data_IF_277251885278
#
_entry.id   IF_277251885278
#
_cell.length_a   1.000
_cell.length_b   1.000
_cell.length_c   1.000
_cell.angle_alpha   90.00
_cell.angle_beta   90.00
_cell.angle_gamma   90.00
#
_symmetry.space_group_name_H-M   'P 1'
#
loop_
_entity.id
_entity.type
_entity.pdbx_description
1 polymer ?
#
# COMPACT_ATOMS: atom_id res chain seq x y z
N UNK A 1 -41.36 -33.69 -29.31
CA UNK A 1 -40.20 -34.07 -28.63
C UNK A 1 -39.65 -33.27 -28.52
N UNK A 2 -39.29 -32.19 -27.71
CA UNK A 2 -38.09 -31.19 -27.69
C UNK A 2 -37.43 -31.99 -26.33
N UNK A 3 -36.46 -32.02 -27.15
CA UNK A 3 -35.01 -32.36 -26.18
C UNK A 3 -34.91 -31.13 -25.08
N UNK A 4 -35.07 -31.13 -23.91
CA UNK A 4 -34.69 -30.55 -22.90
C UNK A 4 -32.65 -30.78 -22.84
N UNK A 5 -31.81 -29.75 -23.13
CA UNK A 5 -30.23 -30.07 -22.96
C UNK A 5 -30.41 -29.16 -21.88
N UNK A 6 -29.47 -29.91 -20.91
CA UNK A 6 -29.56 -29.38 -19.23
C UNK A 6 -27.88 -28.61 -19.36
N UNK A 7 -27.69 -27.68 -18.90
CA UNK A 7 -26.75 -27.34 -19.08
C UNK A 7 -25.74 -27.32 -17.90
N UNK A 8 -24.83 -28.19 -17.71
CA UNK A 8 -23.62 -28.59 -16.51
C UNK A 8 -23.25 -27.31 -16.16
N UNK A 9 -22.89 -26.63 -14.87
CA UNK A 9 -22.64 -26.00 -14.24
C UNK A 9 -20.90 -25.47 -14.03
N UNK A 10 -20.20 -26.06 -15.36
CA UNK A 10 -18.48 -26.32 -15.49
C UNK A 10 -18.39 -25.09 -16.20
N UNK A 11 -19.44 -24.20 -16.94
CA UNK A 11 -18.87 -23.05 -17.28
C UNK A 11 -18.61 -21.98 -16.40
N UNK A 12 -19.36 -21.59 -15.41
CA UNK A 12 -19.07 -20.51 -14.71
C UNK A 12 -17.65 -20.17 -13.79
N UNK A 13 -17.07 -21.32 -13.84
CA UNK A 13 -15.69 -21.62 -13.26
C UNK A 13 -14.61 -21.19 -14.23
N UNK A 14 -14.83 -21.71 -15.63
CA UNK A 14 -14.13 -21.24 -16.90
C UNK A 14 -13.75 -19.62 -16.70
N UNK A 15 -15.13 -19.09 -16.59
CA UNK A 15 -15.08 -17.37 -16.89
C UNK A 15 -14.58 -16.65 -15.81
N UNK A 16 -14.68 -17.03 -14.70
CA UNK A 16 -13.95 -16.62 -13.65
C UNK A 16 -12.32 -16.99 -13.10
N UNK A 17 -11.87 -17.88 -14.21
CA UNK A 17 -10.41 -18.10 -14.29
C UNK A 17 -9.89 -17.11 -15.53
N UNK A 18 -10.85 -16.74 -16.41
CA UNK A 18 -10.24 -15.81 -16.88
C UNK A 18 -10.38 -14.42 -16.91
N UNK A 19 -10.52 -14.10 -16.12
CA UNK A 19 -11.29 -12.71 -15.48
C UNK A 19 -9.37 -12.53 -14.75
N UNK A 20 -8.31 -12.15 -15.21
CA UNK A 20 -6.76 -12.22 -14.64
C UNK A 20 -6.63 -11.88 -13.32
N UNK A 21 -6.99 -12.36 -12.79
CA UNK A 21 -6.08 -11.95 -11.40
C UNK A 21 -4.69 -12.24 -11.23
N UNK A 22 -3.94 -12.56 -12.31
CA UNK A 22 -3.11 -12.98 -12.61
C UNK A 22 -2.07 -10.99 -13.24
N UNK A 23 -0.95 -11.77 -13.19
CA UNK A 23 0.12 -10.04 -13.51
C UNK A 23 -0.01 -9.42 -14.90
N UNK A 24 -0.27 -10.33 -16.00
CA UNK A 24 0.05 -10.36 -17.49
C UNK A 24 -1.13 -9.63 -18.12
N UNK A 25 -2.26 -9.07 -18.02
CA UNK A 25 -3.33 -8.78 -19.00
C UNK A 25 -3.04 -7.08 -19.50
N UNK A 26 -3.21 -6.69 -21.04
CA UNK A 26 -2.78 -6.17 -21.65
C UNK A 26 -4.39 -4.94 -21.43
N UNK A 27 -3.98 -3.53 -20.91
CA UNK A 27 -5.05 -2.50 -20.80
C UNK A 27 -6.29 -2.53 -21.43
N UNK A 28 -6.35 -3.09 -22.89
CA UNK A 28 -7.02 -3.02 -23.78
C UNK A 28 -8.77 -3.89 -23.75
N UNK A 29 -8.23 -4.46 -23.01
CA UNK A 29 -9.86 -5.64 -23.03
C UNK A 29 -10.42 -5.59 -22.00
N UNK A 30 -10.44 -4.17 -20.52
CA UNK A 30 -11.05 -4.09 -19.75
C UNK A 30 -12.25 -3.27 -19.83
N UNK A 31 -12.59 -2.83 -20.70
CA UNK A 31 -13.92 -1.87 -20.47
C UNK A 31 -15.41 -2.64 -20.52
N UNK A 32 -14.94 -3.79 -20.66
CA UNK A 32 -16.01 -4.55 -20.07
C UNK A 32 -16.66 -4.77 -19.09
N UNK A 33 -17.53 -4.08 -18.44
CA UNK A 33 -18.41 -3.93 -17.18
C UNK A 33 -18.37 -4.85 -16.08
N UNK A 34 -17.11 -4.70 -15.22
CA UNK A 34 -16.87 -6.21 -14.91
C UNK A 34 -17.92 -6.31 -13.35
N UNK A 35 -19.02 -7.19 -13.82
CA UNK A 35 -19.80 -7.87 -13.18
C UNK A 35 -19.13 -8.47 -12.15
N UNK A 36 -18.65 -8.27 -10.75
CA UNK A 36 -17.81 -8.37 -9.67
C UNK A 36 -19.31 -9.32 -8.87
N UNK A 37 -19.35 -10.56 -9.33
CA UNK A 37 -20.31 -11.51 -8.06
C UNK A 37 -20.14 -12.14 -6.85
N UNK A 38 -20.67 -12.42 -5.70
CA UNK A 38 -20.10 -13.33 -4.45
C UNK A 38 -19.78 -14.36 -5.03
N UNK A 39 -19.90 -15.39 -5.78
CA UNK A 39 -18.88 -16.27 -6.15
C UNK A 39 -18.06 -16.38 -6.88
N UNK A 40 -17.82 -15.59 -7.98
CA UNK A 40 -16.49 -15.17 -8.64
C UNK A 40 -15.74 -14.18 -7.62
N UNK A 41 -15.68 -13.74 -6.81
CA UNK A 41 -15.02 -12.88 -5.82
C UNK A 41 -14.44 -14.06 -5.05
N UNK A 42 -15.06 -14.72 -4.09
CA UNK A 42 -14.44 -15.94 -3.40
C UNK A 42 -14.37 -16.95 -4.43
N UNK A 43 -14.19 -17.07 -5.50
CA UNK A 43 -13.36 -18.41 -6.01
C UNK A 43 -11.60 -17.72 -6.82
N UNK A 44 -11.94 -16.19 -6.70
CA UNK A 44 -10.49 -15.67 -7.25
C UNK A 44 -9.93 -15.69 -6.00
N UNK A 45 -10.05 -15.19 -4.67
CA UNK A 45 -9.82 -14.89 -3.62
C UNK A 45 -9.05 -16.52 -2.94
N UNK A 46 -9.66 -17.33 -2.98
CA UNK A 46 -9.39 -18.71 -2.57
C UNK A 46 -8.27 -19.30 -3.67
N UNK A 47 -8.71 -19.16 -5.04
CA UNK A 47 -7.65 -19.40 -5.96
C UNK A 47 -6.47 -18.95 -5.71
N UNK A 48 -6.02 -17.27 -5.80
CA UNK A 48 -5.10 -16.81 -4.89
C UNK A 48 -4.34 -17.18 -4.06
N UNK A 49 -5.52 -17.95 -3.16
CA UNK A 49 -4.31 -18.20 -1.66
C UNK A 49 -4.32 -20.06 -1.70
N UNK A 50 -4.40 -20.65 -3.04
CA UNK A 50 -4.72 -21.92 -3.36
C UNK A 50 -3.44 -22.82 -3.02
N UNK A 51 -2.22 -22.62 -2.93
CA UNK A 51 -1.01 -22.98 -2.63
C UNK A 51 -1.03 -23.51 -1.08
N UNK A 52 -2.26 -23.36 -0.15
CA UNK A 52 -2.43 -23.52 1.08
C UNK A 52 -3.25 -24.98 0.87
N UNK A 53 -3.18 -25.31 2.05
CA UNK A 53 -3.99 -26.65 2.69
C UNK A 53 -5.48 -26.27 2.21
N UNK A 54 -6.31 -27.47 1.45
CA UNK A 54 -7.48 -26.68 1.31
C UNK A 54 -8.51 -27.05 2.88
N UNK A 55 -7.87 -27.73 3.78
CA UNK A 55 -8.67 -27.40 4.75
C UNK A 55 -8.98 -25.94 5.28
N UNK A 56 -7.74 -25.26 4.88
CA UNK A 56 -7.65 -24.23 5.46
C UNK A 56 -8.77 -23.15 4.57
N UNK A 57 -8.74 -23.39 3.51
CA UNK A 57 -9.18 -22.67 2.41
C UNK A 57 -10.81 -22.86 2.86
N UNK A 58 -11.19 -23.93 3.29
CA UNK A 58 -12.66 -23.66 3.67
C UNK A 58 -13.10 -22.48 4.52
N UNK A 59 -12.40 -22.61 5.96
CA UNK A 59 -12.55 -21.35 6.82
C UNK A 59 -12.53 -20.14 6.40
N UNK A 60 -11.54 -19.98 5.14
CA UNK A 60 -11.51 -19.09 4.85
C UNK A 60 -12.80 -18.37 3.27
N UNK A 61 -13.34 -19.42 2.66
CA UNK A 61 -14.08 -18.99 2.32
C UNK A 61 -15.13 -18.90 2.81
N UNK A 62 -15.52 -19.41 4.09
CA UNK A 62 -16.93 -18.96 5.51
C UNK A 62 -17.07 -17.47 5.72
N UNK A 63 -15.18 -17.38 5.98
CA UNK A 63 -15.05 -15.89 6.09
C UNK A 63 -15.46 -14.80 5.50
N UNK A 64 -15.06 -14.99 4.31
CA UNK A 64 -15.08 -14.27 2.81
C UNK A 64 -16.81 -14.05 2.88
N UNK A 65 -17.24 -15.09 2.61
CA UNK A 65 -18.68 -15.43 2.86
C UNK A 65 -19.51 -14.69 3.67
N UNK A 66 -19.05 -14.48 4.78
CA UNK A 66 -20.07 -13.69 5.80
C UNK A 66 -19.98 -12.53 5.79
N UNK A 67 -18.84 -12.20 5.61
CA UNK A 67 -18.10 -11.02 5.09
C UNK A 67 -19.27 -10.04 4.18
N UNK A 68 -18.71 -10.63 3.18
CA UNK A 68 -19.79 -10.25 1.61
C UNK A 68 -21.33 -10.41 1.98
N UNK A 69 -21.84 -11.22 2.88
CA UNK A 69 -23.44 -11.57 2.95
C UNK A 69 -23.85 -10.30 4.44
N UNK A 70 -23.01 -9.88 4.91
CA UNK A 70 -22.93 -8.98 5.63
C UNK A 70 -23.03 -7.42 5.57
N UNK A 71 -21.91 -7.44 4.21
CA UNK A 71 -22.11 -5.96 3.70
C UNK A 71 -23.49 -6.01 2.78
N UNK A 72 -24.00 -6.73 2.02
CA UNK A 72 -25.05 -6.88 1.15
C UNK A 72 -24.74 -6.85 -0.22
N UNK A 73 -25.77 -6.97 -1.31
CA UNK A 73 -25.84 -7.00 -2.43
C UNK A 73 -25.18 -5.62 -3.33
N UNK A 74 -25.88 -4.59 -2.80
CA UNK A 74 -25.03 -3.23 -2.97
C UNK A 74 -23.72 -2.70 -2.98
N UNK A 75 -23.40 -3.45 -1.33
CA UNK A 75 -21.84 -3.32 -1.30
C UNK A 75 -21.06 -3.58 -2.39
N UNK A 76 -20.98 -4.92 -2.36
CA UNK A 76 -20.94 -5.89 -3.95
C UNK A 76 -20.59 -5.07 -5.31
N UNK A 77 -21.93 -4.31 -5.69
CA UNK A 77 -22.00 -3.98 -6.61
C UNK A 77 -21.10 -3.05 -6.55
N UNK A 78 -21.03 -1.53 -5.98
CA UNK A 78 -20.24 0.16 -5.18
C UNK A 78 -18.66 -0.67 -5.67
N UNK A 79 -18.24 -2.08 -4.68
CA UNK A 79 -17.03 -2.26 -5.28
C UNK A 79 -16.49 -2.86 -6.39
N UNK A 80 -17.36 -3.23 -7.67
CA UNK A 80 -17.22 -3.51 -8.59
C UNK A 80 -16.77 -2.29 -9.73
N UNK A 81 -17.97 -1.34 -9.08
CA UNK A 81 -17.70 0.09 -10.12
C UNK A 81 -16.31 0.59 -9.60
N UNK A 82 -15.59 0.50 -8.18
CA UNK A 82 -14.72 1.39 -7.73
C UNK A 82 -13.73 0.78 -8.81
N UNK A 83 -13.47 -0.81 -8.68
CA UNK A 83 -11.96 -1.71 -9.01
C UNK A 83 -12.59 -1.33 -10.93
N UNK A 84 -13.24 -1.35 -11.48
CA UNK A 84 -13.59 -0.74 -12.70
C UNK A 84 -13.07 0.72 -12.88
N UNK A 85 -13.41 1.54 -12.09
CA UNK A 85 -12.80 3.19 -11.89
C UNK A 85 -11.68 3.62 -12.11
N UNK A 86 -11.33 2.50 -10.99
CA UNK A 86 -9.66 2.79 -9.95
C UNK A 86 -8.32 2.72 -11.39
N UNK A 87 -8.69 2.64 -12.62
CA UNK A 87 -7.60 2.13 -13.82
C UNK A 87 -7.59 3.42 -14.68
N UNK A 88 -8.76 4.33 -14.64
CA UNK A 88 -8.56 5.34 -15.51
C UNK A 88 -8.11 6.56 -15.18
N UNK A 89 -8.04 6.95 -14.04
CA UNK A 89 -7.92 8.84 -14.03
C UNK A 89 -6.47 8.50 -12.61
N UNK A 90 -5.47 9.99 -12.84
CA UNK A 90 -5.49 10.14 -11.82
C UNK A 90 -6.12 10.95 -11.02
N UNK A 91 -6.47 10.50 -9.55
CA UNK A 91 -6.94 11.04 -8.80
C UNK A 91 -6.81 10.00 -7.29
N UNK A 92 -8.28 10.95 -6.73
CA UNK A 92 -7.96 10.27 -4.88
C UNK A 92 -9.02 9.26 -5.39
N UNK A 93 -8.72 7.52 -4.71
CA UNK A 93 -9.76 6.77 -4.59
C UNK A 93 -10.14 6.33 -2.88
N UNK A 94 -11.76 6.85 -2.89
CA UNK A 94 -11.73 6.29 -1.36
C UNK A 94 -11.66 5.39 -0.97
N UNK A 95 -11.43 4.81 0.61
CA UNK A 95 -11.63 3.40 0.85
C UNK A 95 -12.44 3.00 0.86
N UNK A 96 -12.60 1.50 0.28
CA UNK A 96 -13.75 0.51 0.54
C UNK A 96 -13.85 -0.08 1.34
N UNK A 97 -15.39 -0.40 2.60
CA UNK A 97 -15.39 -0.59 3.38
C UNK A 97 -15.46 -2.49 3.42
N UNK A 98 -15.93 -2.74 2.23
CA UNK A 98 -15.93 -3.99 2.21
C UNK A 98 -14.52 -4.74 1.57
N UNK A 99 -14.20 -3.90 0.65
CA UNK A 99 -12.60 -4.39 0.24
C UNK A 99 -11.64 -4.73 1.53
N UNK A 100 -11.94 -4.00 2.56
CA UNK A 100 -10.82 -3.47 4.05
C UNK A 100 -11.53 -5.13 4.78
N UNK A 101 -12.12 -5.03 4.62
CA UNK A 101 -12.87 -6.34 5.76
C UNK A 101 -12.43 -7.56 5.25
N UNK A 102 -12.78 -7.42 3.76
CA UNK A 102 -12.11 -8.86 3.18
C UNK A 102 -10.71 -8.64 3.42
N UNK A 103 -9.89 -7.51 3.05
CA UNK A 103 -8.57 -7.75 3.29
C UNK A 103 -8.29 -8.42 4.75
N UNK A 104 -9.14 -7.63 5.61
CA UNK A 104 -8.28 -7.97 7.10
C UNK A 104 -8.84 -9.93 7.37
N UNK A 105 -9.68 -10.40 6.66
CA UNK A 105 -10.03 -11.71 6.42
C UNK A 105 -8.69 -12.54 6.39
N UNK A 106 -8.16 -11.96 4.42
CA UNK A 106 -6.92 -12.72 4.32
C UNK A 106 -5.35 -12.72 5.20
N UNK A 107 -5.55 -11.39 5.71
CA UNK A 107 -4.31 -10.71 6.74
C UNK A 107 -4.36 -12.13 7.99
N UNK A 108 -5.00 -12.41 8.21
CA UNK A 108 -5.45 -13.19 9.19
C UNK A 108 -4.37 -14.45 8.84
N UNK A 109 -4.28 -14.70 7.39
CA UNK A 109 -3.38 -16.01 6.93
C UNK A 109 -2.36 -15.67 6.38
N UNK A 110 -1.88 -14.44 6.23
CA UNK A 110 -0.80 -14.15 5.70
C UNK A 110 -0.08 -13.34 6.59
N UNK A 111 -0.35 -12.63 7.54
CA UNK A 111 0.77 -12.41 8.98
C UNK A 111 0.99 -13.67 10.01
N UNK A 112 1.85 -13.53 9.97
CA UNK A 112 2.78 -14.94 11.36
C UNK A 112 1.88 -14.14 12.80
N UNK A 113 1.40 -14.76 13.38
CA UNK A 113 0.86 -14.40 14.96
C UNK A 113 1.87 -13.59 15.78
N UNK A 114 2.94 -13.48 15.28
CA UNK A 114 4.26 -12.94 16.20
C UNK A 114 4.46 -11.93 15.26
N UNK A 115 4.00 -11.68 14.73
CA UNK A 115 4.14 -9.80 13.86
C UNK A 115 3.59 -8.80 14.72
N UNK A 116 4.34 -7.70 14.82
CA UNK A 116 4.52 -6.68 16.03
C UNK A 116 4.26 -5.34 14.89
N UNK A 117 3.48 -4.26 15.68
CA UNK A 117 3.82 -3.51 15.81
C UNK A 117 4.29 -2.31 17.08
N UNK A 118 5.27 -1.86 17.23
CA UNK A 118 5.36 -0.90 18.06
C UNK A 118 6.06 0.95 18.19
N UNK A 119 6.22 1.39 19.11
CA UNK A 119 6.01 2.54 18.78
C UNK A 119 4.94 3.43 18.64
N UNK A 120 3.59 2.52 19.26
CA UNK A 120 2.05 3.27 19.23
C UNK A 120 1.79 4.31 19.80
N UNK A 121 3.24 4.49 21.29
CA UNK A 121 2.71 5.78 22.00
C UNK A 121 3.26 6.88 21.59
N UNK A 122 4.19 6.95 20.73
CA UNK A 122 4.14 8.12 20.08
C UNK A 122 3.01 9.00 18.80
N UNK A 123 1.82 8.03 19.04
CA UNK A 123 0.50 8.44 18.35
C UNK A 123 -0.27 9.55 18.81
N UNK A 124 0.12 9.13 19.96
CA UNK A 124 -0.64 10.06 20.80
C UNK A 124 -0.54 11.85 20.97
N UNK A 125 0.73 12.39 20.63
CA UNK A 125 0.68 13.55 20.09
C UNK A 125 0.48 14.31 18.68
N UNK A 126 -0.18 13.39 17.97
CA UNK A 126 -0.60 13.61 16.75
C UNK A 126 -1.61 12.73 16.44
N UNK A 127 -2.84 12.48 17.24
CA UNK A 127 -4.33 11.52 17.13
C UNK A 127 -5.16 12.27 15.90
N UNK A 128 -5.20 13.68 16.40
CA UNK A 128 -5.94 14.34 15.10
C UNK A 128 -5.27 15.45 14.19
N UNK A 129 -3.77 15.68 14.22
CA UNK A 129 -2.85 16.28 13.57
C UNK A 129 -3.04 15.41 11.67
N UNK A 130 -2.36 16.70 10.93
CA UNK A 130 -2.33 15.96 9.78
C UNK A 130 -0.93 15.23 9.81
N UNK A 131 -0.58 14.31 9.30
CA UNK A 131 -0.13 13.50 9.06
C UNK A 131 0.50 12.95 7.67
N UNK A 132 1.95 13.10 7.63
CA UNK A 132 2.69 12.25 6.70
C UNK A 132 3.51 11.36 7.27
N UNK A 133 3.30 9.73 6.87
CA UNK A 133 3.56 8.79 7.21
C UNK A 133 4.59 8.32 5.77
N UNK A 134 6.21 8.67 6.23
CA UNK A 134 7.24 7.77 5.32
C UNK A 134 7.83 6.73 5.57
N UNK A 135 7.73 5.72 4.55
CA UNK A 135 8.15 4.76 5.15
C UNK A 135 9.11 4.12 4.06
N UNK A 136 9.74 2.75 4.83
CA UNK A 136 10.63 2.19 3.77
C UNK A 136 9.75 0.94 2.77
N UNK A 137 9.89 0.50 1.47
CA UNK A 137 9.34 0.02 0.54
C UNK A 137 10.01 -1.63 0.14
N UNK A 138 9.43 -2.65 0.70
CA UNK A 138 9.80 -3.93 0.80
C UNK A 138 8.98 -4.73 -0.44
N UNK A 139 7.55 -4.51 -0.31
CA UNK A 139 6.54 -5.65 -0.89
C UNK A 139 5.06 -4.85 -1.32
N UNK A 140 4.39 -4.51 -2.60
CA UNK A 140 3.56 -4.18 -2.96
C UNK A 140 2.33 -4.36 -1.86
N UNK A 141 2.70 -5.10 -0.94
CA UNK A 141 1.32 -5.41 0.25
C UNK A 141 2.17 -4.57 1.53
N UNK A 142 3.05 -3.98 1.51
CA UNK A 142 3.37 -3.12 2.87
C UNK A 142 2.32 -2.43 3.98
N UNK A 143 1.82 -1.66 2.49
CA UNK A 143 0.57 -0.24 3.19
C UNK A 143 -0.48 -1.52 3.57
N UNK A 144 -0.93 -2.70 3.22
CA UNK A 144 -1.92 -3.40 3.49
C UNK A 144 -1.03 -4.35 5.03
N UNK A 145 -0.45 -4.45 4.99
CA UNK A 145 0.24 -5.15 6.71
C UNK A 145 0.46 -4.21 7.22
N UNK A 146 0.70 -3.12 6.97
CA UNK A 146 0.84 -1.80 8.16
C UNK A 146 -0.61 -1.35 8.36
N UNK A 147 -1.18 -1.30 7.30
CA UNK A 147 -2.93 -0.95 8.01
C UNK A 147 -3.49 -2.34 9.25
N UNK A 148 -3.31 -3.12 8.43
CA UNK A 148 -3.62 -4.65 9.43
C UNK A 148 -2.91 -4.48 10.67
N UNK A 149 -1.63 -3.87 10.52
CA UNK A 149 -1.13 -3.86 12.50
C UNK A 149 -1.70 -2.91 12.68
N UNK A 150 -1.78 -1.73 12.41
CA UNK A 150 -2.50 -0.35 12.83
C UNK A 150 -3.85 -1.09 13.17
N UNK A 151 -5.19 -1.58 12.60
CA UNK A 151 -6.30 -1.86 12.90
C UNK A 151 -6.38 -3.02 14.39
N UNK A 152 -5.13 -3.83 14.10
CA UNK A 152 -5.48 -4.42 15.48
C UNK A 152 -4.14 -4.34 16.83
N UNK A 153 -3.74 -2.79 16.88
CA UNK A 153 -3.03 -2.13 17.93
C UNK A 153 -3.92 -0.78 18.12
N UNK A 154 -3.76 -0.42 19.10
CA UNK A 154 -4.41 0.97 19.89
C UNK A 154 -4.25 2.21 18.72
N UNK A 155 -3.80 1.97 17.48
CA UNK A 155 -3.18 2.77 16.87
C UNK A 155 -4.58 2.42 15.33
N UNK A 156 -5.77 2.21 16.05
CA UNK A 156 -6.96 2.22 14.73
C UNK A 156 -7.53 3.88 14.39
N UNK A 157 -7.31 4.28 15.01
CA UNK A 157 -7.42 5.91 14.75
C UNK A 157 -6.78 6.13 13.01
N UNK A 158 -5.49 5.86 13.29
CA UNK A 158 -4.16 6.13 12.14
C UNK A 158 -5.19 4.89 11.15
N UNK A 159 -5.25 4.02 11.07
CA UNK A 159 -5.56 3.16 10.32
C UNK A 159 -7.04 3.19 9.41
N UNK A 160 -7.60 4.01 10.45
CA UNK A 160 -8.89 4.28 9.51
C UNK A 160 -9.14 6.05 9.09
N UNK A 161 -7.81 6.16 8.86
CA UNK A 161 -7.88 7.57 8.11
C UNK A 161 -6.01 7.59 6.77
N UNK A 162 -5.93 6.30 7.10
CA UNK A 162 -4.90 5.70 6.16
C UNK A 162 -5.38 6.24 4.40
N UNK A 163 -4.28 6.98 4.10
CA UNK A 163 -3.99 7.14 2.41
C UNK A 163 -2.51 7.12 1.81
N UNK A 164 -2.57 6.25 1.17
CA UNK A 164 -1.44 5.62 0.58
C UNK A 164 -1.14 6.48 -0.78
N UNK A 165 0.37 7.00 -1.38
CA UNK A 165 0.64 7.41 -2.44
C UNK A 165 0.62 6.29 -3.28
N UNK A 166 0.31 6.04 -4.61
CA UNK A 166 0.40 4.51 -5.07
C UNK A 166 0.58 4.77 -6.51
N UNK A 167 1.82 4.55 -7.12
CA UNK A 167 2.16 4.36 -8.48
C UNK A 167 1.47 3.07 -9.37
N UNK A 168 1.49 3.71 -10.55
CA UNK A 168 0.77 2.99 -11.65
C UNK A 168 0.36 1.50 -11.87
N UNK A 169 1.93 0.82 -11.38
CA UNK A 169 1.85 -0.68 -11.76
C UNK A 169 0.88 -1.33 -9.97
N UNK A 170 0.39 -0.54 -9.22
CA UNK A 170 -0.35 -0.76 -8.49
C UNK A 170 -2.02 -1.19 -8.92
N UNK A 171 -2.03 -0.21 -10.32
CA UNK A 171 -3.36 -0.13 -10.89
C UNK A 171 -2.60 -1.39 -12.08
N UNK A 172 -2.29 -1.77 -12.26
CA UNK A 172 -2.08 -2.74 -13.54
C UNK A 172 -2.79 -4.32 -13.65
N UNK A 173 -3.30 -4.62 -12.18
CA UNK A 173 -3.48 -6.06 -12.45
C UNK A 173 -5.17 -5.33 -11.31
N UNK A 174 -6.14 -6.42 -11.90
CA UNK A 174 -7.64 -6.28 -10.74
C UNK A 174 -7.35 -6.31 -9.17
N UNK A 175 -6.52 -7.34 -8.94
CA UNK A 175 -5.77 -8.04 -7.92
C UNK A 175 -5.16 -6.46 -6.86
N UNK A 176 -4.36 -6.22 -7.32
CA UNK A 176 -3.54 -4.56 -6.64
C UNK A 176 -4.80 -3.69 -6.97
N UNK A 177 -5.23 -3.29 -7.98
CA UNK A 177 -6.41 -2.41 -7.32
C UNK A 177 -7.50 -2.93 -6.43
N UNK A 178 -8.09 -4.05 -6.14
CA UNK A 178 -8.47 -4.42 -4.82
C UNK A 178 -7.97 -4.00 -3.71
N UNK A 179 -6.22 -4.35 -3.72
CA UNK A 179 -5.38 -4.58 -2.53
C UNK A 179 -5.55 -2.44 -2.23
N UNK A 180 -5.27 -1.71 -3.60
CA UNK A 180 -5.30 -0.61 -2.97
C UNK A 180 -6.67 0.06 -2.54
N UNK A 181 -7.92 -0.59 -2.62
CA UNK A 181 -9.09 0.28 -2.27
C UNK A 181 -9.53 -0.11 -0.54
N UNK A 182 -8.46 -1.21 -0.26
CA UNK A 182 -8.22 -1.42 1.61
C UNK A 182 -8.07 -0.19 2.12
N UNK A 183 -7.95 1.38 1.63
CA UNK A 183 -7.36 2.46 1.99
C UNK A 183 -7.50 3.33 1.73
N UNK A 184 -7.31 4.54 1.88
CA UNK A 184 -7.70 5.74 0.48
C UNK A 184 -6.10 5.45 -0.18
N UNK A 185 -6.47 6.04 -1.32
CA UNK A 185 -5.78 5.91 -2.26
C UNK A 185 -5.44 7.12 -2.94
N UNK A 186 -3.78 7.68 -3.29
CA UNK A 186 -3.74 8.72 -4.51
C UNK A 186 -3.24 8.18 -5.40
N UNK A 187 -3.36 8.27 -6.76
CA UNK A 187 -2.65 7.14 -7.61
C UNK A 187 -1.51 8.45 -8.24
N UNK A 188 -0.43 8.23 -8.50
CA UNK A 188 0.80 8.83 -9.12
C UNK A 188 1.20 8.13 -9.97
N UNK A 189 1.87 9.51 -11.13
CA UNK A 189 2.84 8.46 -12.01
C UNK A 189 4.14 8.03 -11.00
N UNK A 190 4.96 6.73 -11.81
CA UNK A 190 5.88 6.55 -11.63
C UNK A 190 7.27 7.27 -12.01
N UNK A 191 8.12 7.63 -11.56
CA UNK A 191 9.60 8.67 -11.44
C UNK A 191 9.84 7.88 -13.20
N UNK A 192 10.50 8.72 -13.94
CA UNK A 192 10.95 8.47 -15.47
C UNK A 192 12.45 7.37 -15.17
N UNK A 193 12.76 7.83 -13.96
CA UNK A 193 14.40 7.13 -13.49
C UNK A 193 13.98 5.51 -13.34
N UNK A 194 13.21 5.42 -12.99
CA UNK A 194 12.59 4.20 -12.50
C UNK A 194 12.25 3.02 -13.42
N UNK A 195 10.99 3.53 -14.91
CA UNK A 195 10.76 3.28 -15.64
C UNK A 195 11.21 2.51 -16.50
N UNK A 196 11.11 1.20 -16.58
CA UNK A 196 11.79 -0.01 -17.77
C UNK A 196 10.78 -0.02 -18.80
N UNK A 197 9.70 -0.16 -18.36
CA UNK A 197 8.49 0.43 -19.21
C UNK A 197 8.11 1.51 -19.89
N UNK A 198 8.79 1.49 -21.62
CA UNK A 198 8.43 2.90 -22.01
C UNK A 198 7.18 3.05 -22.32
N UNK A 199 5.87 3.39 -21.98
CA UNK A 199 4.83 3.55 -21.91
C UNK A 199 4.38 5.25 -22.83
N UNK A 200 5.34 5.35 -23.14
CA UNK A 200 5.29 6.38 -24.18
C UNK A 200 4.99 7.83 -22.97
N UNK A 201 5.08 7.96 -21.80
CA UNK A 201 4.97 9.11 -21.38
C UNK A 201 5.72 9.58 -21.22
N UNK A 202 5.67 11.16 -21.58
CA UNK A 202 6.72 12.03 -21.65
C UNK A 202 6.82 12.94 -20.32
N UNK A 203 8.68 13.38 -20.13
CA UNK A 203 8.65 14.06 -18.60
C UNK A 203 7.91 14.51 -18.24
N UNK A 204 6.83 15.33 -18.62
CA UNK A 204 5.91 16.65 -18.58
C UNK A 204 5.23 16.13 -17.80
N UNK A 205 4.08 14.97 -18.66
CA UNK A 205 3.13 14.36 -18.14
C UNK A 205 3.05 13.71 -16.76
N UNK A 206 4.51 13.38 -16.67
CA UNK A 206 4.94 12.38 -15.29
C UNK A 206 5.22 13.67 -14.45
N UNK A 207 5.31 15.11 -14.65
CA UNK A 207 5.50 15.73 -13.33
C UNK A 207 4.38 16.57 -13.02
N UNK A 208 3.20 16.21 -14.07
CA UNK A 208 1.82 16.93 -14.18
C UNK A 208 1.18 15.70 -13.10
N UNK A 209 1.35 14.54 -13.36
CA UNK A 209 0.78 13.32 -12.62
C UNK A 209 1.43 13.50 -11.35
N UNK A 210 2.70 13.77 -11.18
CA UNK A 210 3.45 13.72 -9.55
C UNK A 210 2.75 15.28 -8.68
N UNK A 211 2.81 16.31 -9.25
CA UNK A 211 1.96 17.89 -9.12
C UNK A 211 0.76 17.74 -8.45
N UNK A 212 0.00 16.59 -9.32
CA UNK A 212 -1.37 16.70 -8.99
C UNK A 212 -1.91 15.89 -7.74
N UNK A 213 -0.73 14.93 -7.60
CA UNK A 213 -0.97 13.80 -6.33
C UNK A 213 -1.19 14.47 -4.93
N UNK A 214 0.56 15.90 -5.20
CA UNK A 214 0.97 16.34 -4.13
C UNK A 214 -0.06 17.14 -3.54
N UNK A 215 -0.98 17.89 -4.74
CA UNK A 215 -2.31 18.74 -4.82
C UNK A 215 -2.97 17.75 -3.61
N UNK A 216 -3.65 16.52 -4.16
CA UNK A 216 -4.51 16.14 -3.54
C UNK A 216 -4.33 15.32 -1.92
N UNK A 217 -2.69 15.14 -2.22
CA UNK A 217 -2.30 14.49 -1.08
C UNK A 217 -2.06 15.64 0.19
N UNK A 218 -2.06 17.01 -0.08
CA UNK A 218 -2.70 18.19 1.16
C UNK A 218 -3.91 18.57 1.20
N UNK A 219 -4.54 18.32 0.38
CA UNK A 219 -5.89 18.32 0.55
C UNK A 219 -6.51 17.14 1.35
N UNK A 220 -6.32 16.46 1.25
CA UNK A 220 -6.80 14.94 1.87
C UNK A 220 -5.93 14.76 4.01
N UNK A 221 -4.55 15.97 3.67
CA UNK A 221 -4.01 16.25 5.17
C UNK A 221 -4.76 16.93 5.83
N UNK A 222 -5.53 18.39 4.86
CA UNK A 222 -6.82 19.16 5.79
C UNK A 222 -7.80 18.45 5.76
N UNK A 223 -8.07 17.25 6.07
CA UNK A 223 -9.35 17.02 5.83
C UNK A 223 -9.45 15.47 6.84
N UNK A 224 -8.01 15.94 7.71
CA UNK A 224 -7.88 14.85 8.57
C UNK A 224 -7.13 12.98 7.94
N UNK A 225 -6.70 13.08 7.00
CA UNK A 225 -5.86 11.88 6.37
C UNK A 225 -4.95 11.56 6.92
N UNK A 226 -4.18 10.55 6.95
CA UNK A 226 -3.06 10.37 7.47
C UNK A 226 -1.89 10.24 5.89
N UNK A 227 -1.45 10.75 5.43
CA UNK A 227 -0.79 10.22 3.85
C UNK A 227 0.52 9.38 4.05
N UNK A 228 0.37 8.29 3.75
CA UNK A 228 1.41 7.29 3.70
C UNK A 228 2.19 7.08 2.25
N UNK A 229 3.20 7.27 2.16
CA UNK A 229 4.92 7.74 1.36
C UNK A 229 5.58 6.39 1.00
N UNK A 230 5.88 5.60 0.34
CA UNK A 230 6.98 5.49 0.26
C UNK A 230 8.14 5.86 -0.47
N UNK A 231 9.24 6.73 0.40
CA UNK A 231 10.03 7.85 0.09
C UNK A 231 11.05 7.39 -1.39
N UNK A 232 11.33 5.97 -1.18
CA UNK A 232 12.32 5.35 -2.17
C UNK A 232 11.63 5.63 -3.67
N UNK A 233 10.77 5.69 -3.69
CA UNK A 233 10.03 6.16 -4.71
C UNK A 233 9.67 4.54 -5.98
N UNK A 234 10.39 3.56 -5.58
CA UNK A 234 10.36 2.09 -5.87
C UNK A 234 10.32 1.25 -4.60
N UNK A 235 10.25 -0.38 -4.66
CA UNK A 235 10.79 -1.27 -4.03
C UNK A 235 11.90 -1.71 -3.79
N UNK A 236 12.49 -1.69 -2.70
CA UNK A 236 13.89 -2.04 -2.61
C UNK A 236 13.83 -3.92 -3.13
N UNK A 237 15.22 -4.30 -4.25
CA UNK A 237 14.98 -5.74 -4.64
C UNK A 237 16.09 -6.24 -3.70
N UNK A 238 16.85 -5.70 -2.74
CA UNK A 238 18.01 -6.18 -1.71
C UNK A 238 17.82 -5.99 -0.30
N UNK A 239 16.03 -5.59 0.01
CA UNK A 239 15.34 -5.11 1.14
C UNK A 239 16.27 -4.20 2.13
N UNK A 240 17.34 -3.82 1.47
CA UNK A 240 17.75 -2.45 2.13
C UNK A 240 17.63 -1.54 1.80
N UNK A 241 17.13 -0.87 2.65
CA UNK A 241 16.90 1.09 2.20
C UNK A 241 17.40 1.48 1.05
N UNK A 242 16.70 2.48 -0.09
CA UNK A 242 17.05 2.82 -1.12
C UNK A 242 17.57 4.32 -0.69
N UNK A 243 18.47 5.11 -1.32
CA UNK A 243 18.14 6.66 -0.89
C UNK A 243 16.46 7.40 -1.44
N UNK A 244 16.33 7.79 -0.39
CA UNK A 244 14.80 8.80 -0.31
C UNK A 244 14.87 9.84 -1.58
N UNK A 245 13.90 9.79 -2.34
CA UNK A 245 14.41 10.78 -2.96
C UNK A 245 13.87 12.34 -2.63
N UNK A 246 14.50 13.41 -3.34
CA UNK A 246 14.27 14.79 -2.43
C UNK A 246 12.94 15.32 -2.83
N UNK A 247 12.30 15.11 -4.37
CA UNK A 247 11.42 15.25 -4.82
C UNK A 247 10.20 14.81 -3.85
N UNK A 248 9.67 14.08 -2.89
CA UNK A 248 8.88 13.59 -1.43
C UNK A 248 8.74 14.61 -0.56
N UNK A 249 10.00 15.59 -0.49
CA UNK A 249 10.11 16.77 0.42
C UNK A 249 8.78 17.68 0.19
N UNK A 250 8.59 17.42 -0.83
CA UNK A 250 6.88 18.82 -1.47
C UNK A 250 5.66 18.01 -0.89
N UNK A 251 5.63 16.76 -0.20
CA UNK A 251 4.45 16.26 0.67
C UNK A 251 4.73 16.88 1.99
N UNK A 252 5.80 17.48 2.45
CA UNK A 252 6.02 18.19 3.30
C UNK A 252 5.80 19.59 3.69
N UNK A 253 6.03 20.20 2.32
CA UNK A 253 5.20 21.61 2.31
C UNK A 253 4.36 22.56 2.90
N UNK A 254 3.55 21.69 3.39
CA UNK A 254 2.14 21.98 4.60
C UNK A 254 3.16 21.93 6.27
N UNK A 255 3.65 23.41 6.57
CA UNK A 255 4.47 23.19 7.82
C UNK A 255 3.55 22.91 8.83
N UNK A 256 2.24 22.35 9.08
CA UNK A 256 1.12 22.05 10.04
C UNK A 256 1.33 20.57 10.04
N UNK A 257 1.67 19.71 8.98
CA UNK A 257 1.93 18.58 9.16
C UNK A 257 2.85 17.65 9.97
N UNK A 258 2.52 16.71 10.66
CA UNK A 258 3.61 15.97 11.34
C UNK A 258 4.59 14.86 10.14
N UNK A 259 5.51 14.81 10.10
CA UNK A 259 6.62 13.72 9.68
C UNK A 259 6.54 12.29 10.64
N UNK A 260 5.62 11.13 10.04
CA UNK A 260 6.22 10.45 10.80
C UNK A 260 6.98 9.15 10.22
N UNK A 261 8.01 8.88 10.79
CA UNK A 261 9.14 7.51 9.86
C UNK A 261 8.31 6.48 10.87
N UNK A 262 8.26 5.46 9.72
CA UNK A 262 8.01 4.21 9.96
C UNK A 262 8.80 3.14 9.43
N UNK A 263 9.43 1.86 10.39
CA UNK A 263 10.33 1.18 9.82
C UNK A 263 9.42 -0.47 9.44
N UNK A 264 9.54 -0.55 8.55
CA UNK A 264 8.52 -2.02 8.18
C UNK A 264 9.96 -3.31 7.60
N UNK A 265 10.25 -4.31 8.30
CA UNK A 265 10.75 -5.34 8.05
C UNK A 265 9.67 -6.83 7.73
N UNK A 266 10.15 -7.65 6.86
CA UNK A 266 9.67 -8.68 6.97
C UNK A 266 8.77 -9.19 5.66
N UNK A 267 7.79 -7.62 5.14
CA UNK A 267 7.12 -8.03 4.22
C UNK A 267 7.58 -8.20 2.10
N UNK A 268 8.62 -8.43 2.71
CA UNK A 268 9.19 -9.01 1.14
C UNK A 268 9.02 -10.44 1.01
N UNK A 269 8.93 -11.40 1.93
CA UNK A 269 8.92 -12.55 1.93
C UNK A 269 7.25 -13.43 1.92
N UNK A 270 6.37 -12.05 1.60
CA UNK A 270 5.26 -12.57 1.52
C UNK A 270 5.11 -12.73 -0.36
N UNK A 271 6.15 -12.37 -0.91
CA UNK A 271 5.25 -12.70 -2.49
C UNK A 271 7.05 -12.11 -2.98
N UNK A 272 7.70 -13.58 -2.77
CA UNK A 272 9.25 -13.51 -2.93
C UNK A 272 9.66 -13.03 -4.40
N UNK A 273 10.27 -11.86 -4.66
CA UNK A 273 10.75 -11.72 -6.22
C UNK A 273 11.25 -13.20 -7.15
N UNK A 274 10.38 -13.47 -8.27
CA UNK A 274 10.34 -14.68 -8.73
C UNK A 274 9.76 -16.12 -8.27
N UNK A 275 8.85 -15.77 -7.01
CA UNK A 275 8.01 -17.07 -6.36
C UNK A 275 6.62 -16.36 -7.00
N UNK A 276 5.72 -17.19 -6.84
CA UNK A 276 4.25 -17.01 -7.30
C UNK A 276 3.85 -17.82 -6.40
N UNK A 277 4.11 -18.13 -5.02
CA UNK A 277 3.59 -18.80 -3.96
C UNK A 277 3.30 -17.29 -2.97
N UNK A 278 2.40 -17.78 -2.08
CA UNK A 278 2.30 -16.64 -0.72
C UNK A 278 2.45 -17.37 0.13
N UNK A 279 3.55 -17.03 1.08
CA UNK A 279 4.00 -17.88 2.12
C UNK A 279 3.16 -16.54 2.93
N UNK A 280 3.06 -17.32 4.75
CA UNK A 280 2.84 -16.53 5.54
C UNK A 280 4.24 -15.62 6.65
N UNK A 281 3.58 -14.87 6.87
CA UNK A 281 5.22 -13.58 7.01
C UNK A 281 5.00 -13.47 8.13
N UNK A 282 6.20 -13.47 9.02
CA UNK A 282 6.42 -12.32 10.19
C UNK A 282 6.94 -10.88 9.74
N UNK A 283 6.02 -9.97 10.02
CA UNK A 283 5.77 -8.91 9.85
C UNK A 283 6.94 -7.79 11.11
N UNK A 284 7.88 -6.89 11.50
CA UNK A 284 8.37 -6.30 12.55
C UNK A 284 7.90 -4.62 11.79
N UNK A 285 6.73 -3.88 12.43
CA UNK A 285 6.86 -2.61 12.09
C UNK A 285 7.28 -2.03 13.40
N UNK A 286 7.59 -0.59 13.16
CA UNK A 286 8.10 0.45 14.15
C UNK A 286 7.90 1.85 13.79
N UNK A 287 7.06 2.24 15.00
CA UNK A 287 6.89 3.83 14.55
C UNK A 287 7.69 4.72 15.02
N UNK A 288 8.32 5.32 14.67
CA UNK A 288 9.38 6.86 15.03
C UNK A 288 8.16 7.85 15.80
N UNK A 289 9.78 8.48 16.36
CA UNK A 289 8.87 9.95 17.19
C UNK A 289 8.77 11.10 15.80
N UNK A 290 7.28 11.09 16.01
CA UNK A 290 6.66 12.21 15.03
C UNK A 290 7.78 13.77 15.25
N UNK A 291 7.84 14.46 14.18
CA UNK A 291 8.65 15.51 14.03
C UNK A 291 7.49 16.76 13.09
N UNK A 292 7.35 18.09 13.84
CA UNK A 292 6.93 19.29 12.72
C UNK A 292 7.31 19.22 11.52
N UNK A 293 6.57 18.99 10.23
CA UNK A 293 7.97 19.93 8.82
C UNK A 293 8.30 20.84 9.00
N UNK A 294 7.88 22.02 9.96
CA UNK A 294 8.25 22.75 9.40
C UNK A 294 9.57 22.90 10.20
N UNK A 295 9.85 22.17 11.76
CA UNK A 295 11.19 22.02 12.23
C UNK A 295 12.07 20.92 11.67
N UNK A 296 11.59 20.26 10.65
CA UNK A 296 12.19 19.67 10.21
C UNK A 296 13.37 20.40 8.94
N UNK A 297 12.37 21.43 8.73
CA UNK A 297 12.60 22.12 7.34
C UNK A 297 13.69 23.59 7.82
N UNK A 298 13.67 23.97 9.17
CA UNK A 298 14.59 24.86 9.33
C UNK A 298 15.68 24.05 9.56
N UNK A 299 15.75 23.26 10.79
CA UNK A 299 16.71 22.21 10.99
C UNK A 299 18.13 21.89 9.29
N UNK A 300 17.25 21.63 8.36
CA UNK A 300 17.95 21.64 6.90
C UNK A 300 17.87 22.71 6.51
N UNK A 301 17.63 23.75 6.65
CA UNK A 301 17.78 25.03 6.26
C UNK A 301 17.26 25.12 4.70
N UNK A 302 16.03 24.49 5.27
CA UNK A 302 15.09 24.00 3.27
C UNK A 302 16.02 23.31 2.33
N UNK A 303 17.18 22.91 2.53
CA UNK A 303 17.65 21.64 2.04
C UNK A 303 16.84 20.32 1.75
N UNK A 304 16.32 19.82 0.49
CA UNK A 304 15.11 19.10 0.07
C UNK A 304 16.15 17.78 0.32
N UNK A 305 17.21 17.77 0.06
CA UNK A 305 18.10 16.89 0.33
C UNK A 305 18.33 15.85 1.61
N UNK A 306 18.90 17.16 2.14
CA UNK A 306 19.69 17.13 3.71
C UNK A 306 17.79 16.32 4.24
N UNK A 307 16.95 16.97 4.13
CA UNK A 307 15.31 17.20 4.75
C UNK A 307 15.63 15.27 4.45
N UNK A 308 15.28 15.11 3.53
CA UNK A 308 14.92 13.60 2.93
C UNK A 308 16.09 12.47 3.67
N UNK A 309 17.40 12.82 3.70
CA UNK A 309 18.28 12.32 4.46
C UNK A 309 18.32 12.08 5.94
N UNK A 310 17.83 12.78 6.91
CA UNK A 310 17.51 13.16 7.49
C UNK A 310 16.23 12.27 8.15
N UNK A 311 15.65 12.09 7.30
CA UNK A 311 13.83 10.77 7.26
C UNK A 311 14.38 9.45 7.02
N UNK A 312 15.35 9.45 6.52
CA UNK A 312 16.54 7.88 5.70
C UNK A 312 16.93 7.43 6.83
N UNK A 313 17.90 8.39 7.78
CA UNK A 313 18.08 8.40 8.62
C UNK A 313 17.29 7.70 9.93
N UNK A 314 16.21 8.36 9.83
CA UNK A 314 15.22 7.96 10.80
C UNK A 314 14.34 6.50 11.00
N UNK A 315 13.75 6.74 9.53
CA UNK A 315 13.75 5.04 9.20
C UNK A 315 14.79 4.11 9.55
N UNK A 316 15.87 3.84 8.85
CA UNK A 316 16.99 3.44 9.16
C UNK A 316 17.41 2.97 10.74
N UNK A 317 17.24 3.88 11.76
CA UNK A 317 17.29 3.62 12.99
C UNK A 317 15.82 2.64 13.74
N UNK A 318 14.84 2.73 13.08
CA UNK A 318 13.67 1.69 13.25
C UNK A 318 13.62 0.54 12.82
N UNK A 319 15.12 0.17 12.08
CA UNK A 319 15.44 -1.11 10.83
C UNK A 319 15.82 -1.97 11.30
N UNK A 320 16.25 -3.36 11.09
CA UNK A 320 17.05 -4.20 11.68
C UNK A 320 18.50 -3.63 10.91
N UNK A 321 19.48 -3.84 11.28
CA UNK A 321 21.31 -3.74 10.86
C UNK A 321 20.71 -3.96 9.47
N UNK A 322 20.17 -5.13 8.81
CA UNK A 322 20.55 -5.63 7.09
C UNK A 322 19.60 -4.92 6.57
N UNK A 323 18.61 -4.29 7.25
CA UNK A 323 17.39 -3.17 6.29
C UNK A 323 17.94 -2.20 5.96
N UNK A 324 18.83 -1.39 7.04
CA UNK A 324 19.32 -0.13 6.93
C UNK A 324 20.17 0.43 5.53
N UNK A 325 20.85 -0.17 5.12
CA UNK A 325 21.11 -0.42 3.38
C UNK A 325 21.81 1.15 3.16
N UNK A 326 21.10 2.06 2.21
CA UNK A 326 21.84 3.77 1.97
C UNK A 326 22.21 4.14 3.01
N UNK A 327 21.60 4.01 4.24
CA UNK A 327 21.28 4.81 5.88
C UNK A 327 22.14 4.16 6.69
N UNK A 328 22.85 2.53 6.75
CA UNK A 328 23.67 2.09 7.27
C UNK A 328 24.38 2.95 8.04
N UNK A 329 25.19 2.58 9.85
CA UNK A 329 25.79 3.22 10.01
C UNK A 329 27.00 3.05 9.38
N UNK A 330 27.59 2.46 8.25
CA UNK A 330 28.94 2.33 7.68
C UNK A 330 28.85 3.60 6.35
N UNK A 331 27.83 4.22 6.33
CA UNK A 331 27.66 4.91 4.71
C UNK A 331 27.95 6.34 5.87
N UNK A 332 29.27 6.89 4.12
CA UNK A 332 29.53 8.06 4.39
C UNK A 332 28.97 9.33 4.12
N UNK A 333 28.97 10.43 4.67
CA UNK A 333 28.74 11.54 4.03
C UNK A 333 27.00 11.69 4.83
N UNK A 334 26.72 11.42 6.03
CA UNK A 334 25.47 11.46 6.39
C UNK A 334 25.33 11.82 7.62
N UNK A 335 26.70 12.59 8.29
CA UNK A 335 27.03 12.88 9.62
C UNK A 335 25.94 14.17 10.03
N UNK A 336 25.59 15.26 9.10
CA UNK A 336 24.38 16.03 9.37
C UNK A 336 23.10 15.55 9.64
N UNK A 337 22.97 14.55 8.60
CA UNK A 337 21.51 14.11 8.70
C UNK A 337 21.40 13.13 10.25
N UNK A 338 22.66 12.40 10.28
CA UNK A 338 22.12 11.26 11.63
C UNK A 338 22.58 12.92 12.64
N UNK A 339 23.26 13.74 13.14
CA UNK A 339 23.35 14.43 13.91
C UNK A 339 21.94 15.15 14.35
N UNK A 340 21.03 15.60 13.05
CA UNK A 340 19.65 16.18 13.14
C UNK A 340 18.83 15.39 13.52
N UNK A 341 18.85 13.81 13.19
CA UNK A 341 17.96 13.10 13.41
C UNK A 341 17.81 12.39 14.89
N UNK A 342 19.08 12.62 15.38
CA UNK A 342 19.05 12.30 17.09
C UNK A 342 18.88 13.29 17.68
N UNK A 343 18.86 14.78 17.28
CA UNK A 343 18.49 15.99 18.33
C UNK A 343 16.53 15.90 17.77
N UNK A 344 16.03 15.04 17.44
CA UNK A 344 14.41 15.50 17.09
C UNK A 344 13.95 14.07 17.44
#
# INVERSE_FOLDING_TARGET
>A
MSSCTVVEPADHAVIAASCGWGDNESPRHMAQQLLIDRVGLVAAITAFLAGNDPRTLDGIRQALEHEIDRAGPSALGDLGERLANTGSSWSFFPRDPLARRIHHVLADRLLDPTSTLSGVEHLAAIESEPVVILANHLSYSDANLLEVLLYRSEAVSLADRLTVVAGPKVYSSLRRRFSSLCFGTIKTAQSSTFSTDDNGKNARDVARAARVAIEIAHERLAKGDAVLIFAEGTRSRTSGLQPMLPAVSRYLDDSSAWVLPVGIAGTEALFPIGDHEIHPVRVVAQIGRPVKAASLEERTGGNRRLMMDVVGVAIAGLLPEEYRGAYGDHVEGLDEARAIARSM
#
